data_IF_340005329826
#
_entry.id   IF_340005329826
#
_cell.length_a   1.000
_cell.length_b   1.000
_cell.length_c   1.000
_cell.angle_alpha   90.00
_cell.angle_beta   90.00
_cell.angle_gamma   90.00
#
_symmetry.space_group_name_H-M   'P 1'
#
loop_
_entity.id
_entity.type
_entity.pdbx_description
1 polymer ?
#
# COMPACT_ATOMS: atom_id res chain seq x y z
N UNK A 1 -6.35 14.48 16.27
CA UNK A 1 -8.11 14.13 15.52
C UNK A 1 -7.77 12.41 15.29
N UNK A 2 -8.80 11.84 15.57
CA UNK A 2 -8.89 10.08 16.00
C UNK A 2 -9.07 9.80 14.66
N UNK A 3 -9.30 10.34 13.72
CA UNK A 3 -9.47 9.91 12.09
C UNK A 3 -8.17 9.85 11.59
N UNK A 4 -7.49 10.58 11.56
CA UNK A 4 -5.94 10.16 11.19
C UNK A 4 -4.83 9.22 12.11
N UNK A 5 -4.91 9.28 13.28
CA UNK A 5 -4.39 7.95 13.78
C UNK A 5 -5.07 6.59 13.91
N UNK A 6 -6.42 6.51 13.27
CA UNK A 6 -7.20 5.39 13.16
C UNK A 6 -6.52 5.02 12.02
N UNK A 7 -6.64 5.75 11.00
CA UNK A 7 -6.22 5.27 9.83
C UNK A 7 -4.98 4.86 9.31
N UNK A 8 -4.58 5.77 9.91
CA UNK A 8 -2.59 5.37 10.19
C UNK A 8 -2.51 4.06 10.60
N UNK A 9 -3.25 3.67 11.87
CA UNK A 9 -2.83 2.89 12.69
C UNK A 9 -3.55 1.37 11.72
N UNK A 10 -4.37 1.68 11.16
CA UNK A 10 -5.00 0.56 10.27
C UNK A 10 -4.02 0.16 8.94
N UNK A 11 -3.40 0.86 8.31
CA UNK A 11 -2.49 0.34 7.38
C UNK A 11 -1.27 -0.12 8.20
N UNK A 12 -0.75 0.83 9.38
CA UNK A 12 0.26 -0.20 9.80
C UNK A 12 0.38 -1.17 10.32
N UNK A 13 -1.09 -1.42 10.91
CA UNK A 13 -1.40 -3.14 11.54
C UNK A 13 -1.42 -4.02 10.19
N UNK A 14 -1.50 -3.54 8.66
CA UNK A 14 -1.76 -4.49 7.29
C UNK A 14 -0.36 -4.17 7.42
N UNK A 15 0.49 -3.66 7.23
CA UNK A 15 1.85 -3.24 6.93
C UNK A 15 2.68 -4.38 7.58
N UNK A 16 2.47 -4.48 8.67
CA UNK A 16 3.23 -5.23 9.63
C UNK A 16 2.47 -6.48 9.15
N UNK A 17 1.29 -6.81 9.45
CA UNK A 17 0.70 -8.26 9.27
C UNK A 17 0.98 -8.78 8.06
N UNK A 18 1.45 -7.59 6.95
CA UNK A 18 2.03 -8.54 5.86
C UNK A 18 3.86 -9.21 6.33
N UNK A 19 4.36 -7.82 6.58
CA UNK A 19 5.62 -8.48 6.86
C UNK A 19 6.37 -9.35 7.30
N UNK A 20 5.18 -9.72 8.73
CA UNK A 20 5.63 -10.66 9.52
C UNK A 20 4.55 -11.71 9.72
N UNK A 21 3.76 -12.02 9.10
CA UNK A 21 3.16 -13.68 8.84
C UNK A 21 3.43 -14.30 7.61
N UNK A 22 3.64 -15.62 7.60
CA UNK A 22 3.13 -16.32 6.86
C UNK A 22 1.86 -16.88 6.73
N UNK A 23 1.72 -17.56 4.89
CA UNK A 23 0.49 -18.61 5.09
C UNK A 23 -0.93 -17.54 4.65
N UNK A 24 -0.22 -16.34 4.48
CA UNK A 24 -2.06 -15.18 4.32
C UNK A 24 -1.80 -15.54 3.15
N UNK A 25 -2.98 -16.28 2.89
CA UNK A 25 -3.70 -16.18 0.62
C UNK A 25 -3.56 -14.79 0.26
N UNK A 26 -2.69 -14.77 -0.76
CA UNK A 26 -3.00 -13.38 -1.64
C UNK A 26 -4.30 -13.10 -2.04
N UNK A 27 -5.53 -13.90 -1.93
CA UNK A 27 -6.88 -13.56 -1.91
C UNK A 27 -7.40 -12.37 -0.73
N UNK A 28 -6.52 -12.71 0.07
CA UNK A 28 -6.92 -12.23 1.61
C UNK A 28 -6.68 -11.11 1.26
N UNK A 29 -5.32 -10.73 0.89
CA UNK A 29 -4.39 -9.54 0.68
C UNK A 29 -5.16 -8.55 -0.04
N UNK A 30 -5.63 -9.27 -1.56
CA UNK A 30 -6.60 -8.67 -2.65
C UNK A 30 -7.43 -7.75 -1.99
N UNK A 31 -8.50 -8.03 -0.86
CA UNK A 31 -9.93 -7.90 -0.42
C UNK A 31 -9.05 -6.04 -0.19
N UNK A 32 -7.91 -5.83 0.70
CA UNK A 32 -6.97 -4.61 0.83
C UNK A 32 -6.97 -3.77 -0.20
N UNK A 33 -7.18 -4.21 -1.27
CA UNK A 33 -6.13 -3.04 -2.53
C UNK A 33 -7.38 -1.95 -2.45
N UNK A 34 -8.34 -2.13 -2.50
CA UNK A 34 -9.45 -0.94 -2.77
C UNK A 34 -8.96 -0.01 -1.42
N UNK A 35 -8.97 -0.54 -0.18
CA UNK A 35 -8.73 0.42 0.92
C UNK A 35 -7.48 1.15 0.52
N UNK A 36 -6.40 0.29 0.12
CA UNK A 36 -5.16 1.25 -0.01
C UNK A 36 -5.57 1.99 -0.93
N UNK A 37 -5.78 1.66 -2.09
CA UNK A 37 -6.69 2.99 -3.36
C UNK A 37 -7.18 4.06 -2.54
N UNK A 38 -8.23 4.01 -2.07
CA UNK A 38 -8.85 4.82 -0.97
C UNK A 38 -7.72 5.76 -0.05
N UNK A 39 -6.60 5.21 1.02
CA UNK A 39 -5.71 6.15 1.98
C UNK A 39 -5.14 6.51 1.28
N UNK A 40 -4.48 6.36 -0.27
CA UNK A 40 -3.37 7.16 -1.14
C UNK A 40 -4.00 8.52 -1.18
N UNK A 41 -5.48 8.49 -1.17
CA UNK A 41 -5.95 9.71 -2.05
C UNK A 41 -5.92 10.59 -0.71
N UNK A 42 -5.56 10.87 0.95
CA UNK A 42 -5.55 11.34 1.86
C UNK A 42 -4.00 11.36 1.91
N UNK A 43 -4.18 13.10 1.73
CA UNK A 43 -2.71 13.64 1.72
C UNK A 43 -2.65 14.77 3.21
N UNK A 44 -2.38 13.70 3.80
CA UNK A 44 -2.12 13.82 5.28
C UNK A 44 -0.56 13.16 5.57
N UNK A 45 0.30 13.60 5.74
CA UNK A 45 0.95 12.86 5.63
C UNK A 45 1.59 11.61 6.87
N UNK A 46 1.31 11.58 7.81
CA UNK A 46 1.40 9.80 8.33
C UNK A 46 0.45 9.48 7.93
N UNK A 47 -0.40 9.48 7.19
CA UNK A 47 -1.43 8.59 6.78
C UNK A 47 -0.61 7.90 5.36
N UNK A 48 -0.22 8.85 4.71
CA UNK A 48 0.93 8.63 3.18
C UNK A 48 1.35 7.61 3.83
N UNK A 49 2.75 7.70 4.70
CA UNK A 49 3.71 6.78 4.74
C UNK A 49 3.15 5.73 5.34
N UNK A 50 1.89 5.70 6.34
CA UNK A 50 1.93 4.40 6.42
C UNK A 50 0.90 3.46 4.72
N UNK A 51 0.02 4.27 4.41
CA UNK A 51 -0.03 3.51 3.21
C UNK A 51 0.80 2.89 2.03
N UNK A 52 1.94 3.78 1.90
CA UNK A 52 3.08 3.65 1.27
C UNK A 52 3.77 2.04 1.65
N UNK A 53 3.82 2.02 3.36
CA UNK A 53 4.34 1.03 3.81
C UNK A 53 3.27 -0.27 3.32
N UNK A 54 2.32 -0.16 3.62
CA UNK A 54 1.22 -1.09 3.52
C UNK A 54 1.33 -1.99 2.11
N UNK A 55 1.27 -0.62 1.24
CA UNK A 55 1.49 -1.33 0.33
C UNK A 55 2.71 -2.03 -0.35
N UNK A 56 3.90 -1.52 -0.02
CA UNK A 56 4.68 -2.33 -0.50
C UNK A 56 4.84 -3.33 -0.27
N UNK A 57 4.62 -3.72 1.60
CA UNK A 57 4.82 -4.98 2.42
C UNK A 57 4.06 -6.07 1.16
N UNK A 58 2.32 -5.60 1.15
CA UNK A 58 1.71 -6.20 0.79
C UNK A 58 2.07 -7.06 -0.58
N UNK A 59 2.75 -6.10 -1.22
CA UNK A 59 3.23 -6.42 -3.09
C UNK A 59 4.12 -6.90 -3.04
N UNK A 60 5.01 -7.58 -1.69
CA UNK A 60 6.34 -8.57 -1.76
C UNK A 60 5.59 -9.38 -1.37
N UNK A 61 4.68 -9.60 -0.77
CA UNK A 61 3.99 -11.10 -0.52
C UNK A 61 4.06 -12.03 -1.38
N UNK A 62 3.71 -11.85 -2.81
CA UNK A 62 4.17 -13.24 -3.94
C UNK A 62 4.31 -12.37 -5.37
N UNK A 63 4.93 -12.59 -6.14
CA UNK A 63 4.78 -12.55 -7.30
C UNK A 63 3.73 -12.05 -8.01
N UNK A 64 2.23 -13.00 -7.36
CA UNK A 64 1.22 -12.57 -8.07
C UNK A 64 0.62 -11.01 -7.26
N UNK A 65 0.95 -10.96 -5.75
CA UNK A 65 0.31 -9.87 -5.62
C UNK A 65 1.41 -8.90 -5.76
N UNK A 66 2.56 -9.35 -6.03
CA UNK A 66 3.22 -7.80 -6.82
C UNK A 66 3.03 -7.11 -7.80
N UNK A 67 2.54 -8.39 -9.01
CA UNK A 67 1.63 -7.68 -10.08
C UNK A 67 0.60 -6.87 -9.47
N UNK A 68 -0.33 -7.25 -9.09
CA UNK A 68 -1.73 -6.45 -8.49
C UNK A 68 -1.22 -5.39 -7.83
N UNK A 69 -0.38 -5.14 -6.97
CA UNK A 69 0.31 -4.11 -6.13
C UNK A 69 0.74 -3.40 -7.60
N UNK A 70 1.48 -3.84 -8.41
CA UNK A 70 2.12 -3.02 -9.22
C UNK A 70 1.36 -2.08 -9.98
N UNK A 71 0.22 -2.98 -10.82
CA UNK A 71 -0.95 -2.26 -11.19
C UNK A 71 -1.61 -1.43 -10.79
N UNK A 72 -2.08 -1.43 -9.47
CA UNK A 72 -2.19 -0.37 -8.59
C UNK A 72 -1.46 1.09 -8.37
N UNK A 73 -0.36 0.41 -8.01
CA UNK A 73 0.36 1.75 -7.98
C UNK A 73 1.25 2.59 -9.13
N UNK A 74 0.72 1.83 -10.15
CA UNK A 74 0.89 2.80 -11.39
C UNK A 74 -0.16 3.63 -12.22
N UNK A 75 -1.86 2.96 -11.58
CA UNK A 75 -2.50 4.07 -11.82
C UNK A 75 -2.18 4.85 -10.76
N UNK A 76 -1.66 4.80 -9.24
CA UNK A 76 -1.47 5.54 -8.57
C UNK A 76 -0.02 6.88 -8.89
N UNK A 77 0.40 6.30 -9.62
CA UNK A 77 1.40 7.39 -10.08
C UNK A 77 0.99 8.17 -11.41
N UNK A 78 0.27 7.88 -11.70
CA UNK A 78 -0.36 8.63 -12.83
C UNK A 78 -1.91 9.59 -12.34
N UNK A 79 -1.59 9.57 -10.89
CA UNK A 79 -3.19 9.92 -10.01
C UNK A 79 -2.64 11.66 -10.18
N UNK A 80 -3.80 12.91 -10.30
CA UNK A 80 -3.95 13.82 -9.87
C UNK A 80 -3.73 14.35 -8.64
N UNK A 81 -3.63 13.29 -8.03
CA UNK A 81 -3.25 14.19 -6.53
C UNK A 81 -2.06 13.70 -6.19
N UNK A 82 -1.60 14.90 -5.62
CA UNK A 82 0.18 14.66 -5.13
C UNK A 82 0.06 13.26 -4.26
N UNK A 83 -0.44 13.29 -3.00
CA UNK A 83 -0.71 12.06 -2.21
C UNK A 83 -0.39 10.76 -2.75
N UNK A 84 -1.40 10.69 -3.38
CA UNK A 84 -1.56 9.79 -4.52
C UNK A 84 -0.10 9.10 -5.30
N UNK A 85 0.41 10.02 -6.15
CA UNK A 85 1.40 9.75 -6.90
C UNK A 85 2.60 9.57 -6.21
N UNK A 86 3.12 10.14 -4.93
CA UNK A 86 3.89 9.39 -3.93
C UNK A 86 4.03 8.20 -3.74
N UNK A 87 2.69 7.91 -2.88
CA UNK A 87 2.31 6.27 -2.83
C UNK A 87 2.87 5.69 -3.93
N UNK A 88 2.14 5.57 -5.02
CA UNK A 88 2.08 4.84 -6.08
C UNK A 88 3.48 4.95 -6.52
N UNK A 89 4.80 6.02 -6.75
CA UNK A 89 5.90 5.72 -7.23
C UNK A 89 6.92 5.15 -6.01
N UNK A 90 6.81 5.46 -4.67
CA UNK A 90 7.43 4.94 -3.70
C UNK A 90 7.18 2.84 -4.17
N UNK A 91 6.38 2.14 -4.07
CA UNK A 91 5.34 0.76 -4.43
C UNK A 91 6.68 0.47 -5.82
N UNK A 92 6.24 1.25 -6.39
CA UNK A 92 6.90 0.87 -7.88
C UNK A 92 8.65 0.83 -7.49
N UNK A 93 9.44 1.72 -7.05
CA UNK A 93 10.54 2.21 -6.62
C UNK A 93 11.18 0.96 -6.06
N UNK A 94 10.08 0.57 -5.32
CA UNK A 94 10.45 -0.67 -4.07
C UNK A 94 10.26 -1.89 -4.80
N UNK A 95 8.90 -2.31 -5.88
CA UNK A 95 8.62 -3.46 -6.48
C UNK A 95 10.41 -3.49 -7.58
N UNK A 96 10.73 -2.45 -8.17
CA UNK A 96 12.04 -2.16 -8.74
C UNK A 96 13.02 -3.00 -7.72
N UNK A 97 13.22 -2.62 -7.16
CA UNK A 97 14.81 -2.89 -6.67
C UNK A 97 14.68 -4.04 -5.94
N UNK A 98 13.47 -4.98 -5.76
CA UNK A 98 13.30 -6.20 -4.74
C UNK A 98 12.92 -7.16 -5.82
N UNK A 99 13.40 -6.89 -7.48
CA UNK A 99 13.04 -8.32 -8.07
C UNK A 99 13.97 -9.59 -8.02
#
# INVERSE_FOLDING_TARGET
MKGEFQKRAGFVLLACLAAHSDGIPDEQFRRYLPVLEWGATDERNFVQKGVSWALRMVGLQSPGMRRACGKLAQKLAKSDRASARWVGKEALREFERKR
#
